data_IF_487393060460
#
_entry.id   IF_487393060460
#
_cell.length_a   1.000
_cell.length_b   1.000
_cell.length_c   1.000
_cell.angle_alpha   90.00
_cell.angle_beta   90.00
_cell.angle_gamma   90.00
#
_symmetry.space_group_name_H-M   'P 1'
#
loop_
_entity.id
_entity.type
_entity.pdbx_description
1 polymer ?
#
# COMPACT_ATOMS: atom_id res chain seq x y z
N UNK A 1 7.98 -4.05 13.76
CA UNK A 1 8.84 -4.59 12.61
C UNK A 1 10.63 -4.76 13.48
N UNK A 2 10.93 -3.76 13.40
CA UNK A 2 12.65 -4.03 13.97
C UNK A 2 12.56 -4.80 15.46
N UNK A 3 11.46 -4.99 16.12
CA UNK A 3 11.20 -5.78 17.27
C UNK A 3 11.20 -7.11 16.77
N UNK A 4 10.58 -7.47 15.58
CA UNK A 4 10.09 -8.71 15.32
C UNK A 4 11.05 -9.40 14.58
N UNK A 5 12.12 -8.44 14.23
CA UNK A 5 12.91 -9.23 13.89
C UNK A 5 14.41 -9.87 14.44
N UNK A 6 14.42 -8.82 15.57
CA UNK A 6 15.24 -8.85 16.95
C UNK A 6 14.84 -9.70 17.57
N UNK A 7 14.06 -10.81 17.89
CA UNK A 7 12.89 -11.51 18.56
C UNK A 7 12.92 -12.59 17.19
N UNK A 8 13.68 -12.75 15.95
CA UNK A 8 13.60 -13.95 15.10
C UNK A 8 12.55 -14.66 14.33
N UNK A 9 11.30 -13.17 14.59
CA UNK A 9 9.78 -13.86 14.16
C UNK A 9 9.94 -13.45 12.44
N UNK A 10 10.59 -12.74 11.84
CA UNK A 10 10.84 -12.06 10.71
C UNK A 10 12.56 -12.27 10.62
N UNK A 11 13.11 -12.69 9.37
CA UNK A 11 14.11 -12.22 8.87
C UNK A 11 14.66 -11.47 7.51
N UNK A 12 15.34 -10.42 7.56
CA UNK A 12 15.26 -9.13 6.61
C UNK A 12 16.12 -10.22 5.90
N UNK A 13 15.96 -9.70 4.41
CA UNK A 13 16.42 -10.40 3.32
C UNK A 13 17.59 -9.17 3.14
N UNK A 14 18.93 -9.63 2.87
CA UNK A 14 20.00 -9.38 2.14
C UNK A 14 19.99 -8.92 0.55
N UNK A 15 20.82 -7.60 -0.08
CA UNK A 15 20.91 -7.30 -1.28
C UNK A 15 20.14 -6.30 -2.23
N UNK A 16 20.38 -5.83 -2.77
CA UNK A 16 20.15 -4.47 -3.85
C UNK A 16 18.89 -4.15 -3.92
N UNK A 17 18.15 -5.45 -4.13
CA UNK A 17 16.65 -5.93 -3.69
C UNK A 17 15.72 -6.32 -3.49
N UNK A 18 16.60 -6.13 -1.88
CA UNK A 18 16.00 -6.75 -0.54
C UNK A 18 14.48 -6.05 -0.37
N UNK A 19 13.58 -6.28 -0.04
CA UNK A 19 12.38 -5.62 0.89
C UNK A 19 11.76 -6.14 2.07
N UNK A 20 11.14 -4.90 2.63
CA UNK A 20 11.01 -5.23 3.90
C UNK A 20 9.24 -5.52 3.71
N UNK A 21 8.86 -5.28 2.78
CA UNK A 21 7.30 -5.58 2.47
C UNK A 21 6.92 -6.61 3.29
N UNK A 22 7.15 -8.19 3.12
CA UNK A 22 6.85 -9.50 3.54
C UNK A 22 6.98 -9.49 5.01
N UNK A 23 7.54 -8.62 5.61
CA UNK A 23 7.82 -8.22 7.10
C UNK A 23 6.94 -8.10 7.45
N UNK A 24 6.14 -7.75 7.05
CA UNK A 24 5.08 -6.71 7.91
C UNK A 24 3.77 -7.21 8.10
N UNK A 25 3.83 -8.42 7.42
CA UNK A 25 2.35 -9.42 7.40
C UNK A 25 2.11 -10.30 8.96
N UNK A 26 3.67 -11.08 9.17
CA UNK A 26 3.43 -11.47 10.49
C UNK A 26 3.40 -10.92 11.61
N UNK A 27 4.43 -9.34 11.66
CA UNK A 27 4.16 -8.82 12.73
C UNK A 27 2.47 -8.38 12.98
N UNK A 28 1.72 -7.57 11.70
CA UNK A 28 0.31 -7.69 11.47
C UNK A 28 -0.71 -8.34 12.38
N UNK A 29 -0.33 -9.77 11.87
CA UNK A 29 -1.32 -11.00 12.14
C UNK A 29 -0.63 -11.01 13.71
N UNK A 30 0.11 -10.99 14.08
CA UNK A 30 0.81 -11.24 15.61
C UNK A 30 -0.03 -9.98 16.72
N UNK A 31 -0.30 -9.03 15.72
CA UNK A 31 -0.85 -7.43 16.39
C UNK A 31 -1.72 -7.90 16.99
N UNK A 32 -2.41 -8.46 15.72
CA UNK A 32 -4.14 -8.81 15.67
C UNK A 32 -4.44 -9.90 17.01
N UNK A 33 -3.46 -10.59 17.06
CA UNK A 33 -3.87 -12.25 17.46
C UNK A 33 -3.74 -11.40 19.65
N UNK A 34 -2.59 -10.61 19.69
CA UNK A 34 -1.80 -10.64 21.21
C UNK A 34 -3.47 -9.33 21.95
N UNK A 35 -3.89 -8.50 20.98
CA UNK A 35 -5.44 -7.66 20.92
C UNK A 35 -6.58 -8.13 21.01
N UNK A 36 -6.71 -9.06 20.49
CA UNK A 36 -7.54 -10.05 20.33
C UNK A 36 -8.74 -8.98 19.80
N UNK A 37 -8.19 -8.86 18.47
CA UNK A 37 -9.22 -7.35 17.67
C UNK A 37 -9.91 -8.93 16.55
N UNK A 38 -11.21 -8.06 16.62
CA UNK A 38 -12.32 -8.82 15.99
C UNK A 38 -12.49 -8.49 14.46
N UNK A 39 -12.15 -6.64 14.51
CA UNK A 39 -12.00 -6.09 13.13
C UNK A 39 -10.63 -4.77 12.81
N UNK A 40 -10.07 -5.09 11.81
CA UNK A 40 -9.33 -3.89 11.56
C UNK A 40 -9.66 -3.10 9.94
N UNK A 41 -10.01 -2.11 10.25
CA UNK A 41 -9.60 -1.13 9.02
C UNK A 41 -8.34 -1.19 8.17
N UNK A 42 -8.84 -1.05 6.85
CA UNK A 42 -7.40 -0.65 5.81
C UNK A 42 -8.40 0.32 4.61
N UNK A 43 -7.27 1.33 4.57
CA UNK A 43 -7.55 2.26 3.54
C UNK A 43 -7.00 1.35 1.96
N UNK A 44 -7.43 0.43 1.97
CA UNK A 44 -6.89 -0.07 0.53
C UNK A 44 -8.11 0.12 -0.57
N UNK A 45 -8.41 0.55 -2.20
CA UNK A 45 -9.18 1.24 -2.62
C UNK A 45 -9.12 0.35 -4.03
N UNK A 46 -10.24 -0.11 -4.82
CA UNK A 46 -10.47 -1.05 -5.85
C UNK A 46 -9.80 -0.06 -7.13
N UNK A 47 -9.18 1.23 -7.16
CA UNK A 47 -9.09 2.05 -8.11
C UNK A 47 -7.40 1.72 -8.02
N UNK A 48 -6.79 1.08 -6.67
CA UNK A 48 -5.26 1.57 -6.57
C UNK A 48 -4.60 0.94 -7.77
N UNK A 49 -5.50 -0.47 -7.72
CA UNK A 49 -4.37 -1.65 -8.71
C UNK A 49 -5.88 -2.66 -9.22
N UNK A 50 -5.06 -2.91 -10.27
CA UNK A 50 -6.07 -4.07 -11.29
C UNK A 50 -6.88 -5.44 -10.62
N UNK A 51 -5.97 -5.67 -9.96
CA UNK A 51 -6.19 -6.59 -9.13
C UNK A 51 -7.05 -6.72 -7.59
N UNK A 52 -7.12 -5.59 -7.00
CA UNK A 52 -8.00 -5.03 -6.22
C UNK A 52 -9.38 -4.62 -6.51
N UNK A 53 -9.67 -5.07 -7.81
CA UNK A 53 -11.08 -4.25 -8.40
C UNK A 53 -12.30 -5.54 -8.09
N UNK A 54 -11.89 -6.92 -7.49
CA UNK A 54 -13.05 -7.48 -7.31
C UNK A 54 -13.01 -7.47 -5.55
N UNK A 55 -12.42 -6.74 -4.97
CA UNK A 55 -12.38 -6.58 -3.36
C UNK A 55 -13.40 -6.24 -2.98
N UNK A 56 -13.79 -7.40 -1.79
CA UNK A 56 -14.80 -6.61 -1.21
C UNK A 56 -14.90 -6.05 0.31
N UNK A 57 -15.69 -4.70 0.61
CA UNK A 57 -15.85 -4.06 1.59
C UNK A 57 -15.27 -5.14 3.12
N UNK A 58 -16.03 -6.34 3.28
CA UNK A 58 -15.65 -7.05 4.00
C UNK A 58 -14.51 -8.19 3.71
N UNK A 59 -13.36 -8.58 4.49
CA UNK A 59 -12.93 -9.31 3.97
C UNK A 59 -12.51 -10.09 5.23
N UNK A 60 -12.95 -11.72 5.49
CA UNK A 60 -13.25 -12.45 6.42
C UNK A 60 -11.86 -13.38 6.48
N UNK A 61 -11.36 -13.53 7.42
CA UNK A 61 -10.29 -14.58 7.97
C UNK A 61 -10.79 -15.32 8.91
N UNK A 62 -10.12 -16.13 8.83
CA UNK A 62 -10.13 -17.57 9.93
C UNK A 62 -9.00 -17.12 11.50
N UNK A 63 -9.16 -18.22 12.11
CA UNK A 63 -8.91 -17.94 13.55
C UNK A 63 -7.38 -18.30 13.22
N UNK A 64 -6.60 -18.56 12.13
CA UNK A 64 -5.01 -18.15 11.75
C UNK A 64 -4.69 -16.73 10.83
N UNK A 65 -5.97 -16.04 10.66
CA UNK A 65 -5.83 -15.25 9.94
C UNK A 65 -5.70 -15.28 8.20
N UNK A 66 -6.09 -16.17 8.06
CA UNK A 66 -5.88 -16.95 6.56
C UNK A 66 -7.32 -16.39 5.83
N UNK A 67 -7.03 -16.39 4.56
CA UNK A 67 -7.98 -16.05 3.75
C UNK A 67 -8.93 -17.34 3.06
N UNK A 68 -10.11 -17.14 3.07
CA UNK A 68 -10.95 -18.59 2.14
C UNK A 68 -11.77 -17.59 1.20
N UNK A 69 -11.52 -17.77 -0.01
CA UNK A 69 -13.08 -17.41 -0.99
C UNK A 69 -14.05 -18.27 -0.56
N UNK A 70 -14.34 -18.91 -0.08
CA UNK A 70 -15.85 -19.73 0.30
C UNK A 70 -16.26 -19.15 1.26
N UNK A 71 -15.48 -18.63 2.40
CA UNK A 71 -16.34 -17.46 3.96
C UNK A 71 -16.49 -16.16 3.57
N UNK A 72 -16.07 -16.06 2.33
CA UNK A 72 -16.79 -14.48 2.21
C UNK A 72 -18.12 -14.65 1.47
N UNK A 73 -18.00 -13.10 2.34
CA UNK A 73 -20.42 -13.22 2.52
C UNK A 73 -20.49 -12.15 0.65
N UNK A 74 -21.94 -11.99 0.21
CA UNK A 74 -22.44 -11.45 -1.00
C UNK A 74 -22.86 -9.80 -0.02
N UNK A 75 -22.01 -8.96 -0.37
CA UNK A 75 -22.39 -7.77 -0.14
C UNK A 75 -23.90 -6.60 -1.08
N UNK A 76 -24.56 -7.11 -0.84
CA UNK A 76 -26.06 -6.61 -1.19
C UNK A 76 -26.53 -5.24 -0.20
N UNK A 77 -26.47 -3.99 -1.64
CA UNK A 77 -26.75 -2.78 -1.60
C UNK A 77 -25.61 -2.36 -0.28
N UNK A 78 -26.26 -1.53 0.78
CA UNK A 78 -25.57 -1.36 2.27
C UNK A 78 -25.12 -1.83 3.06
N UNK A 79 -26.06 -3.29 3.04
CA UNK A 79 -25.98 -4.37 3.90
C UNK A 79 -24.79 -5.15 4.10
N UNK A 80 -24.40 -5.23 4.47
CA UNK A 80 -22.88 -5.85 5.51
C UNK A 80 -23.26 -6.81 6.52
N UNK A 81 -23.09 -8.20 6.25
CA UNK A 81 -23.06 -8.90 7.64
C UNK A 81 -22.00 -9.24 8.02
N UNK A 82 -21.34 -8.82 8.96
CA UNK A 82 -19.97 -8.44 10.29
C UNK A 82 -19.59 -9.27 11.07
N UNK A 83 -20.83 -9.99 10.95
CA UNK A 83 -21.01 -11.74 11.95
C UNK A 83 -19.09 -12.15 12.07
N UNK A 84 -18.67 -12.40 13.24
CA UNK A 84 -17.32 -13.22 13.58
C UNK A 84 -17.12 -14.46 14.49
N UNK A 85 -17.05 -15.61 13.85
CA UNK A 85 -16.95 -16.67 15.34
C UNK A 85 -15.90 -15.86 16.24
N UNK A 86 -15.74 -16.55 17.86
CA UNK A 86 -14.28 -16.29 18.29
C UNK A 86 -13.16 -16.99 17.61
N UNK A 87 -12.03 -16.38 17.19
CA UNK A 87 -10.98 -16.47 16.54
C UNK A 87 -10.90 -15.57 15.18
N UNK A 88 -12.10 -15.74 14.92
CA UNK A 88 -12.03 -14.98 13.48
C UNK A 88 -11.54 -13.51 13.43
N UNK A 89 -11.43 -13.21 12.63
CA UNK A 89 -11.13 -11.34 12.45
C UNK A 89 -12.03 -10.78 10.79
N UNK A 90 -12.15 -9.85 10.42
CA UNK A 90 -12.28 -9.14 9.77
C UNK A 90 -11.32 -8.04 9.08
N UNK A 91 -11.12 -7.94 7.75
CA UNK A 91 -10.55 -6.67 7.35
C UNK A 91 -11.77 -5.53 6.52
N UNK A 92 -11.49 -4.30 7.00
CA UNK A 92 -12.55 -3.47 6.30
C UNK A 92 -12.36 -2.57 6.02
N UNK A 93 -12.82 -2.37 4.57
CA UNK A 93 -12.19 -1.16 3.84
C UNK A 93 -12.84 -0.42 3.32
N UNK A 94 -13.41 0.76 4.19
CA UNK A 94 -14.79 1.73 3.88
C UNK A 94 -14.42 2.66 2.69
N UNK A 95 -13.09 2.61 1.93
CA UNK A 95 -12.77 3.40 1.09
C UNK A 95 -13.10 2.70 -0.35
N UNK A 96 -13.04 1.63 -0.19
CA UNK A 96 -13.00 0.67 -1.24
C UNK A 96 -13.54 1.25 -3.14
N UNK A 97 -14.17 2.22 -2.45
CA UNK A 97 -15.83 2.53 -4.01
C UNK A 97 -14.38 4.34 -4.05
N UNK A 98 -13.33 4.59 -3.24
CA UNK A 98 -12.80 5.43 -3.46
C UNK A 98 -12.12 5.82 -4.63
N UNK A 99 -11.66 7.05 -5.61
CA UNK A 99 -10.64 7.06 -6.67
C UNK A 99 -9.64 7.62 -5.51
N UNK A 100 -8.61 7.95 -6.40
CA UNK A 100 -7.87 9.00 -5.75
C UNK A 100 -7.94 10.46 -5.54
N UNK A 101 -8.55 10.34 -6.57
CA UNK A 101 -9.19 11.99 -6.94
C UNK A 101 -10.56 12.20 -5.89
N UNK A 102 -11.06 11.43 -5.21
CA UNK A 102 -12.22 11.46 -3.82
C UNK A 102 -10.90 11.46 -2.97
N UNK A 103 -10.56 11.08 -2.85
CA UNK A 103 -9.44 11.33 -1.40
C UNK A 103 -8.70 12.66 -1.73
N UNK A 104 -8.25 12.83 -2.44
CA UNK A 104 -7.53 14.37 -2.18
C UNK A 104 -8.79 15.17 -2.60
N UNK A 105 -10.00 15.13 -3.13
CA UNK A 105 -10.77 16.22 -2.86
C UNK A 105 -11.29 16.34 -1.32
N UNK A 106 -11.20 15.29 -0.67
CA UNK A 106 -11.68 14.75 0.41
C UNK A 106 -10.89 15.35 1.66
N UNK A 107 -9.94 15.59 1.24
CA UNK A 107 -8.43 15.88 1.61
C UNK A 107 -8.55 17.95 1.88
N UNK A 108 -8.68 18.01 0.86
CA UNK A 108 -9.38 19.42 0.56
C UNK A 108 -10.13 20.05 1.20
N UNK A 109 -11.34 19.54 1.41
CA UNK A 109 -12.49 19.71 1.96
C UNK A 109 -12.27 20.01 3.13
N UNK A 110 -11.91 18.89 3.67
CA UNK A 110 -11.73 18.74 5.15
C UNK A 110 -10.35 19.35 5.81
N UNK A 111 -9.43 20.45 4.98
CA UNK A 111 -8.30 20.66 5.47
C UNK A 111 -7.76 19.69 5.78
N UNK A 112 -7.30 18.80 5.89
CA UNK A 112 -6.69 17.78 6.26
C UNK A 112 -5.08 17.63 6.07
N UNK A 113 -4.06 18.20 6.80
CA UNK A 113 -2.77 18.12 7.09
C UNK A 113 -2.04 16.98 6.45
N UNK A 114 -1.29 17.21 5.46
CA UNK A 114 -0.56 16.04 4.63
C UNK A 114 1.11 16.46 5.04
N UNK A 115 1.61 15.38 5.01
CA UNK A 115 2.94 15.44 5.06
C UNK A 115 3.78 15.69 3.75
N UNK A 116 4.89 16.85 3.68
CA UNK A 116 5.56 17.31 2.78
C UNK A 116 5.76 16.62 1.26
N UNK A 117 6.14 15.19 1.52
CA UNK A 117 6.70 14.48 0.53
C UNK A 117 5.54 13.90 -0.47
N UNK A 118 3.82 14.11 -0.36
CA UNK A 118 3.35 14.08 -0.86
C UNK A 118 3.17 15.23 -2.25
N UNK A 119 3.88 16.31 -1.84
CA UNK A 119 3.88 17.31 -2.77
C UNK A 119 5.13 17.54 -3.28
N UNK A 120 5.03 18.26 -4.53
CA UNK A 120 6.44 18.08 -5.43
C UNK A 120 7.79 19.02 -4.41
N UNK A 121 8.47 18.19 -4.39
CA UNK A 121 9.99 18.48 -4.34
C UNK A 121 11.07 18.66 -5.02
N UNK A 122 12.40 19.03 -4.98
CA UNK A 122 13.78 18.55 -5.00
C UNK A 122 13.79 17.86 -4.21
N UNK A 123 14.52 16.31 -5.43
CA UNK A 123 15.49 15.18 -4.93
C UNK A 123 16.20 14.67 -5.27
N UNK A 124 17.09 13.82 -5.15
CA UNK A 124 18.37 12.99 -5.80
C UNK A 124 17.85 12.19 -5.77
N UNK A 125 17.75 11.19 -6.96
CA UNK A 125 16.74 9.86 -7.84
C UNK A 125 17.81 9.16 -8.79
N UNK A 126 17.49 8.50 -8.55
CA UNK A 126 18.52 7.02 -10.07
C UNK A 126 16.76 6.33 -10.06
N UNK A 127 16.90 6.36 -11.77
CA UNK A 127 15.92 5.57 -12.29
C UNK A 127 16.47 3.87 -12.44
N UNK A 128 15.66 2.73 -11.81
CA UNK A 128 15.49 1.46 -11.81
C UNK A 128 14.26 0.66 -12.40
N UNK A 129 14.18 0.17 -13.37
CA UNK A 129 13.09 -1.16 -13.78
C UNK A 129 11.79 0.37 -13.92
N UNK A 130 12.21 1.53 -14.61
CA UNK A 130 11.24 2.52 -15.46
C UNK A 130 10.74 3.59 -13.93
N UNK A 131 11.34 3.25 -12.63
CA UNK A 131 10.25 4.23 -11.70
C UNK A 131 12.01 4.96 -11.06
N UNK A 132 11.26 6.15 -10.26
CA UNK A 132 12.47 6.87 -9.55
C UNK A 132 12.86 6.47 -8.30
N UNK A 133 13.49 6.16 -8.10
CA UNK A 133 14.26 5.44 -6.78
C UNK A 133 14.80 6.88 -5.91
N UNK A 134 14.75 7.40 -5.01
CA UNK A 134 15.18 7.93 -3.77
C UNK A 134 16.63 7.59 -3.35
N UNK A 135 17.69 8.33 -3.76
CA UNK A 135 19.08 8.31 -3.51
C UNK A 135 19.28 8.27 -2.21
N UNK A 136 19.92 7.22 -1.55
CA UNK A 136 19.78 7.22 -0.07
C UNK A 136 21.03 6.03 0.16
N UNK A 137 21.31 6.13 1.54
CA UNK A 137 21.80 4.90 2.53
C UNK A 137 21.57 3.88 2.31
N UNK A 138 19.97 3.96 2.10
CA UNK A 138 19.52 2.49 2.30
C UNK A 138 19.18 1.63 1.06
N UNK A 139 19.38 2.31 -0.07
CA UNK A 139 18.92 1.30 -1.45
C UNK A 139 19.97 2.00 -1.92
N UNK A 140 21.04 0.72 -2.25
CA UNK A 140 22.31 0.29 -3.06
C UNK A 140 21.85 0.59 -4.11
N UNK A 141 22.76 1.36 -4.88
CA UNK A 141 23.23 1.31 -6.09
C UNK A 141 23.83 -0.21 -7.03
N UNK A 142 22.85 -0.31 -8.55
CA UNK A 142 23.87 -1.38 -8.72
C UNK A 142 24.32 -0.76 -10.39
N UNK A 143 25.64 -1.44 -10.66
CA UNK A 143 26.36 -0.89 -11.79
C UNK A 143 25.04 -0.15 -13.23
N UNK A 144 25.50 0.98 -13.51
CA UNK A 144 24.90 1.81 -14.23
C UNK A 144 24.02 2.33 -14.17
N UNK A 145 23.50 2.72 -12.70
CA UNK A 145 22.77 3.74 -11.82
C UNK A 145 23.40 5.19 -11.60
N UNK A 146 23.01 6.08 -11.93
CA UNK A 146 23.09 7.38 -11.56
C UNK A 146 22.44 7.94 -11.26
N UNK A 147 22.94 8.67 -10.17
CA UNK A 147 21.41 9.82 -9.31
C UNK A 147 21.84 11.31 -9.49
N UNK A 148 20.92 11.57 -10.20
CA UNK A 148 20.16 12.87 -10.37
C UNK A 148 19.16 13.59 -9.85
N UNK A 149 19.06 15.23 -9.77
CA UNK A 149 18.19 15.76 -9.14
C UNK A 149 17.45 16.10 -10.24
N UNK A 150 15.89 15.80 -9.53
CA UNK A 150 14.61 16.26 -10.24
C UNK A 150 13.70 16.10 -9.03
N UNK A 151 12.57 17.21 -9.54
CA UNK A 151 11.33 17.40 -9.15
C UNK A 151 10.18 16.82 -8.68
N UNK A 152 10.41 15.85 -7.83
CA UNK A 152 9.28 14.62 -7.69
C UNK A 152 7.92 14.72 -6.89
N UNK A 153 7.17 14.04 -6.36
CA UNK A 153 6.84 13.94 -5.35
C UNK A 153 6.23 12.18 -5.51
N UNK A 154 5.36 11.96 -3.93
CA UNK A 154 5.02 10.27 -3.47
C UNK A 154 3.63 10.37 -3.81
N UNK A 155 3.14 9.25 -4.57
CA UNK A 155 1.89 9.25 -4.29
C UNK A 155 1.54 8.18 -3.15
N UNK A 156 2.48 7.21 -3.66
CA UNK A 156 2.23 5.92 -2.28
C UNK A 156 3.29 6.62 -1.69
N UNK A 157 3.32 6.05 -0.19
CA UNK A 157 4.93 5.58 0.53
C UNK A 157 4.81 4.25 1.12
N UNK A 158 5.92 3.95 1.32
CA UNK A 158 6.07 2.62 1.61
C UNK A 158 7.95 2.45 2.63
N UNK A 159 8.22 1.41 2.64
CA UNK A 159 9.53 1.47 2.72
C UNK A 159 10.65 2.30 1.34
N UNK A 160 11.49 2.94 2.03
CA UNK A 160 12.63 3.59 0.74
C UNK A 160 12.96 2.72 -0.25
N UNK A 161 13.31 1.12 -0.06
CA UNK A 161 14.04 0.65 -1.11
C UNK A 161 12.64 0.39 -1.64
N UNK A 162 11.59 0.39 -1.71
CA UNK A 162 10.47 0.04 -2.75
C UNK A 162 9.65 0.73 -3.04
N UNK A 163 9.82 1.97 -3.13
CA UNK A 163 8.98 3.43 -2.81
C UNK A 163 9.29 4.76 -4.04
N UNK A 164 8.87 4.35 -5.33
CA UNK A 164 9.11 4.95 -6.42
C UNK A 164 8.40 6.62 -6.03
N UNK A 165 9.18 7.60 -6.31
CA UNK A 165 8.99 8.78 -6.94
C UNK A 165 8.44 8.87 -8.23
N UNK A 166 7.53 10.10 -8.24
CA UNK A 166 6.50 10.71 -9.30
C UNK A 166 7.37 11.88 -9.85
N UNK A 167 7.53 12.32 -11.23
CA UNK A 167 7.76 13.54 -11.73
C UNK A 167 6.49 14.47 -11.21
N UNK A 168 7.04 15.29 -10.58
CA UNK A 168 6.10 16.70 -10.78
C UNK A 168 6.15 17.64 -10.31
N UNK A 169 5.12 18.79 -10.30
CA UNK A 169 6.04 20.26 -10.42
C UNK A 169 4.07 20.53 -9.23
N UNK A 170 3.90 19.91 -8.59
CA UNK A 170 2.30 19.96 -7.49
C UNK A 170 2.76 20.54 -6.41
N UNK A 171 3.14 21.39 -5.83
CA UNK A 171 3.95 22.05 -4.45
C UNK A 171 2.79 21.90 -3.66
N UNK A 172 1.73 22.11 -4.28
CA UNK A 172 0.45 22.16 -3.26
C UNK A 172 -1.08 21.45 -3.56
N UNK A 173 -1.95 21.37 -2.83
CA UNK A 173 -2.99 20.66 -2.71
C UNK A 173 -3.60 20.74 -4.03
N UNK A 174 -3.87 22.28 -4.06
CA UNK A 174 -4.77 22.69 -5.47
C UNK A 174 -4.45 21.96 -7.05
N UNK A 175 -2.85 22.48 -6.98
CA UNK A 175 -2.18 21.76 -8.14
C UNK A 175 -1.88 20.28 -8.26
N UNK A 176 -1.82 19.59 -6.86
CA UNK A 176 -2.35 17.81 -7.05
C UNK A 176 -3.45 17.68 -7.43
N UNK A 177 -4.41 17.95 -6.96
CA UNK A 177 -5.75 17.21 -7.50
C UNK A 177 -6.17 18.10 -8.96
N UNK A 178 -5.57 18.86 -9.41
CA UNK A 178 -5.02 19.52 -10.87
C UNK A 178 -4.51 18.68 -12.01
N UNK A 179 -3.15 18.24 -11.39
CA UNK A 179 -2.71 16.82 -11.84
C UNK A 179 -3.25 15.70 -11.89
N UNK A 180 -3.92 15.20 -10.89
CA UNK A 180 -4.31 13.92 -10.66
C UNK A 180 -5.46 14.06 -11.96
N UNK A 181 -6.09 14.39 -11.46
CA UNK A 181 -7.62 15.06 -12.83
C UNK A 181 -7.21 14.53 -14.57
N UNK A 182 -6.17 15.39 -14.56
CA UNK A 182 -4.97 15.15 -15.78
C UNK A 182 -4.53 13.39 -16.40
N UNK A 183 -4.34 13.14 -15.00
CA UNK A 183 -3.41 11.66 -15.04
C UNK A 183 -4.40 10.70 -15.43
N UNK A 184 -3.95 9.37 -16.54
CA UNK A 184 -5.07 8.24 -16.85
C UNK A 184 -4.41 7.48 -16.32
N UNK A 185 -3.37 7.01 -15.66
CA UNK A 185 -2.50 6.26 -14.77
C UNK A 185 -2.26 5.89 -13.22
N UNK A 186 -3.21 4.58 -13.25
CA UNK A 186 -2.99 4.27 -11.61
C UNK A 186 -2.10 4.62 -10.56
N UNK A 187 -2.77 4.78 -9.49
CA UNK A 187 -1.65 5.18 -8.30
C UNK A 187 -0.50 4.36 -8.30
N UNK A 188 -0.58 3.04 -7.72
CA UNK A 188 0.34 2.06 -7.17
C UNK A 188 0.95 1.64 -8.68
N UNK A 189 0.46 1.37 -10.03
CA UNK A 189 0.95 1.07 -11.17
C UNK A 189 2.39 1.78 -11.57
N UNK A 190 2.99 3.36 -10.82
CA UNK A 190 4.04 3.57 -11.15
C UNK A 190 4.73 3.47 -9.70
N UNK A 191 4.37 3.21 -8.80
CA UNK A 191 5.20 4.05 -7.64
C UNK A 191 5.35 2.87 -6.75
N UNK A 192 5.09 1.59 -6.74
CA UNK A 192 5.55 0.12 -6.64
C UNK A 192 6.12 -0.75 -7.43
N UNK A 193 7.22 -1.21 -6.97
CA UNK A 193 8.03 -2.99 -8.00
C UNK A 193 6.93 -3.40 -7.55
N UNK A 194 6.44 -3.95 -6.57
CA UNK A 194 5.89 -4.95 -5.74
C UNK A 194 4.82 -5.41 -6.20
N UNK A 195 4.03 -4.69 -7.06
CA UNK A 195 2.37 -4.43 -7.53
C UNK A 195 2.50 -4.73 -9.41
N UNK A 196 3.68 -4.88 -9.62
CA UNK A 196 3.25 -5.69 -11.25
C UNK A 196 3.08 -7.15 -11.15
N UNK A 197 2.22 -7.46 -10.19
CA UNK A 197 2.13 -9.04 -10.28
C UNK A 197 0.73 -9.41 -10.37
N UNK A 198 0.68 -10.50 -11.12
CA UNK A 198 -0.54 -11.48 -11.70
C UNK A 198 -2.05 -11.61 -10.87
N UNK A 199 -3.03 -11.58 -11.16
CA UNK A 199 -3.80 -11.83 -10.51
C UNK A 199 -3.97 -13.06 -8.92
N UNK A 200 -3.05 -13.78 -9.54
CA UNK A 200 -2.88 -15.50 -8.87
C UNK A 200 -2.31 -15.31 -7.77
N UNK A 201 -1.15 -14.10 -7.86
CA UNK A 201 0.08 -13.83 -6.71
C UNK A 201 -0.92 -13.21 -5.75
N UNK A 202 -1.67 -12.21 -5.57
CA UNK A 202 -2.38 -11.51 -4.83
C UNK A 202 -3.24 -12.19 -4.13
N UNK A 203 -4.15 -13.22 -4.22
CA UNK A 203 -4.94 -14.40 -4.05
C UNK A 203 -3.87 -15.07 -3.31
N UNK A 204 -2.80 -15.82 -3.13
CA UNK A 204 -1.82 -16.20 -2.68
C UNK A 204 -1.77 -15.69 -1.09
N UNK A 205 -0.98 -14.54 -2.18
CA UNK A 205 -0.82 -12.95 -0.58
C UNK A 205 -1.52 -13.42 0.67
N UNK A 206 -3.08 -13.21 -0.08
CA UNK A 206 -4.09 -12.97 1.09
C UNK A 206 -4.22 -14.23 1.77
N UNK A 207 -3.93 -15.84 0.96
CA UNK A 207 -3.81 -16.81 2.22
C UNK A 207 -2.82 -16.85 3.12
N UNK A 208 -1.79 -16.18 2.85
CA UNK A 208 -0.94 -15.74 4.08
C UNK A 208 -0.64 -14.67 4.60
N UNK A 209 -2.50 -14.01 4.93
CA UNK A 209 -2.72 -13.17 5.68
C UNK A 209 -2.31 -11.54 5.31
N UNK A 210 -1.48 -11.67 4.51
CA UNK A 210 -1.64 -9.97 3.48
C UNK A 210 -3.22 -9.13 3.36
N UNK A 211 -2.80 -8.03 3.55
CA UNK A 211 -4.10 -7.24 3.29
C UNK A 211 -4.61 -6.87 2.18
#
# INVERSE_FOLDING_TARGET
>A
VQEAIEDGLVIEETGPRAQRNLLQTPVLLKGIEDNQFDAAFGGARRDEERARAKERVFSFRDDFGQWDPKNQRPELWNLYNGRVKKGENVRVFPLSNWTELDVWQYIADEEIELPPIYFAHDREVFERDGMLYAASEHVALIDGETPFRASVRYRTVGDMSCTGAVRSTAADLGSVVAEIARTKITERGETRADDRVTEAAMEDRKRVGYF
#
